data_IF_134086969125
#
_entry.id   IF_134086969125
#
_cell.length_a   1.000
_cell.length_b   1.000
_cell.length_c   1.000
_cell.angle_alpha   90.00
_cell.angle_beta   90.00
_cell.angle_gamma   90.00
#
_symmetry.space_group_name_H-M   'P 1'
#
loop_
_entity.id
_entity.type
_entity.pdbx_description
1 polymer ?
#
# COMPACT_ATOMS: atom_id res chain seq x y z
N UNK A 1 45.05 21.21 -25.15
CA UNK A 1 43.77 20.20 -25.20
C UNK A 1 43.95 19.13 -23.91
N UNK A 2 44.80 19.07 -23.17
CA UNK A 2 44.74 18.63 -21.55
C UNK A 2 44.08 19.60 -20.73
N UNK A 3 43.71 20.81 -20.49
CA UNK A 3 42.89 21.05 -19.40
C UNK A 3 41.00 20.97 -20.02
N UNK A 4 40.93 21.05 -21.06
CA UNK A 4 39.58 20.91 -21.47
C UNK A 4 38.76 18.84 -21.09
N UNK A 5 39.81 17.91 -21.34
CA UNK A 5 39.68 16.72 -21.15
C UNK A 5 39.75 16.79 -19.30
N UNK A 6 40.27 17.53 -18.46
CA UNK A 6 40.40 17.38 -17.20
C UNK A 6 38.97 17.96 -16.60
N UNK A 7 38.42 19.05 -17.40
CA UNK A 7 36.68 19.42 -16.68
C UNK A 7 36.05 18.55 -17.25
N UNK A 8 36.05 17.86 -18.36
CA UNK A 8 35.06 17.02 -18.81
C UNK A 8 34.65 15.62 -17.69
N UNK A 9 36.33 15.14 -17.62
CA UNK A 9 36.46 14.23 -15.96
C UNK A 9 35.57 14.73 -15.06
N UNK A 10 35.60 16.24 -14.20
CA UNK A 10 35.51 16.58 -13.56
C UNK A 10 33.86 16.48 -13.20
N UNK A 11 33.16 17.20 -14.82
CA UNK A 11 31.71 17.61 -14.56
C UNK A 11 31.32 15.67 -15.04
N UNK A 12 32.02 14.95 -15.23
CA UNK A 12 30.89 13.08 -15.67
C UNK A 12 31.22 12.39 -13.76
N UNK A 13 32.66 12.86 -13.39
CA UNK A 13 32.33 12.72 -11.92
C UNK A 13 31.15 13.52 -10.89
N UNK A 14 31.27 14.48 -10.83
CA UNK A 14 30.32 15.24 -9.78
C UNK A 14 28.73 14.49 -10.12
N UNK A 15 28.87 14.51 -12.02
CA UNK A 15 27.02 13.74 -12.44
C UNK A 15 26.57 12.42 -11.40
N UNK A 16 27.74 11.59 -11.73
CA UNK A 16 27.66 9.90 -10.86
C UNK A 16 27.47 10.27 -9.07
N UNK A 17 27.80 11.18 -8.00
CA UNK A 17 27.69 11.76 -7.27
C UNK A 17 26.14 11.96 -6.83
N UNK A 18 25.36 12.77 -7.99
CA UNK A 18 24.43 13.13 -7.62
C UNK A 18 23.29 12.27 -8.28
N UNK A 19 23.74 11.66 -8.59
CA UNK A 19 22.56 10.45 -9.38
C UNK A 19 22.30 8.81 -8.56
N UNK A 20 23.46 9.04 -7.23
CA UNK A 20 23.87 7.62 -6.72
C UNK A 20 23.68 7.84 -5.23
N UNK A 21 22.82 8.94 -4.51
CA UNK A 21 21.89 8.94 -3.57
C UNK A 21 21.19 8.42 -3.12
N UNK A 22 19.95 8.32 -4.31
CA UNK A 22 18.80 7.51 -3.94
C UNK A 22 19.50 6.05 -4.23
N UNK A 23 20.04 5.42 -5.06
CA UNK A 23 20.25 4.26 -5.06
C UNK A 23 21.04 3.23 -3.87
N UNK A 24 22.09 4.53 -3.05
CA UNK A 24 23.01 4.29 -2.28
C UNK A 24 21.58 4.03 -0.73
N UNK A 25 20.90 5.01 -0.82
CA UNK A 25 19.83 4.77 0.47
C UNK A 25 18.99 4.01 0.28
N UNK A 26 18.65 3.69 -0.87
CA UNK A 26 17.88 2.73 -0.96
C UNK A 26 18.77 1.65 -0.70
N UNK A 27 19.90 0.72 -1.24
CA UNK A 27 20.24 -0.48 -1.30
C UNK A 27 21.23 -0.42 0.77
N UNK A 28 20.97 0.55 1.33
CA UNK A 28 21.48 0.64 2.97
C UNK A 28 20.28 0.35 3.01
N UNK A 29 19.23 0.54 2.97
CA UNK A 29 18.21 0.53 3.69
C UNK A 29 17.27 -0.80 3.53
N UNK A 30 17.54 -1.44 2.62
CA UNK A 30 17.67 -2.71 2.06
C UNK A 30 18.43 -3.84 2.78
N UNK A 31 19.85 -2.93 3.23
CA UNK A 31 21.36 -4.00 3.58
C UNK A 31 20.46 -3.93 5.14
N UNK A 32 20.10 -3.01 6.06
CA UNK A 32 19.91 -3.20 7.50
C UNK A 32 18.81 -3.45 7.83
N UNK A 33 17.62 -3.54 7.28
CA UNK A 33 16.32 -4.15 7.61
C UNK A 33 15.70 -5.42 7.24
N UNK A 34 15.48 -6.46 8.14
CA UNK A 34 15.88 -7.89 8.46
C UNK A 34 14.71 -7.67 7.45
N UNK A 35 14.70 -8.68 6.75
CA UNK A 35 13.81 -9.37 5.63
C UNK A 35 12.74 -10.43 6.82
N UNK A 36 13.07 -10.80 7.93
CA UNK A 36 12.12 -11.89 8.61
C UNK A 36 11.55 -10.86 9.44
N UNK A 37 10.03 -11.50 9.35
CA UNK A 37 8.96 -10.43 9.77
C UNK A 37 8.84 -10.45 11.32
N UNK A 38 9.45 -11.81 12.06
CA UNK A 38 9.97 -11.44 13.49
C UNK A 38 10.87 -10.83 13.97
N UNK A 39 11.55 -10.24 13.11
CA UNK A 39 12.75 -9.72 13.40
C UNK A 39 12.08 -8.23 13.75
N UNK A 40 12.83 -7.65 15.28
CA UNK A 40 12.10 -5.75 15.45
C UNK A 40 12.72 -5.31 14.58
N UNK A 41 13.80 -5.38 13.95
CA UNK A 41 14.07 -4.14 12.48
C UNK A 41 13.44 -4.83 11.39
N UNK A 42 12.60 -5.31 11.39
CA UNK A 42 11.28 -5.09 10.30
C UNK A 42 10.84 -3.99 9.80
N UNK A 43 10.94 -3.64 8.83
CA UNK A 43 10.37 -2.24 8.21
C UNK A 43 9.06 -2.85 7.40
N UNK A 44 8.09 -2.42 7.98
CA UNK A 44 6.85 -2.82 7.32
C UNK A 44 6.72 -1.77 5.92
N UNK A 45 6.60 -2.50 4.12
CA UNK A 45 6.40 -1.58 3.28
C UNK A 45 5.10 -1.98 2.42
N UNK A 46 4.66 -1.18 1.91
CA UNK A 46 3.69 -0.94 1.26
C UNK A 46 2.18 -1.45 1.95
N UNK A 47 2.14 -0.89 2.82
CA UNK A 47 1.41 -0.94 3.57
C UNK A 47 -0.09 0.14 3.85
N UNK A 48 -1.11 -0.81 3.17
CA UNK A 48 -2.60 -0.43 2.98
C UNK A 48 -2.90 0.12 4.17
N UNK A 49 -3.84 1.68 3.74
CA UNK A 49 -4.51 2.43 4.49
C UNK A 49 -5.82 2.91 3.57
N UNK A 50 -6.99 2.16 4.10
CA UNK A 50 -8.45 3.06 3.42
C UNK A 50 -9.12 3.78 4.47
N UNK A 51 -9.71 4.83 3.52
CA UNK A 51 -9.86 5.84 4.64
C UNK A 51 -11.53 6.36 3.96
N UNK A 52 -12.44 6.71 4.85
CA UNK A 52 -13.26 7.27 4.21
C UNK A 52 -13.49 9.01 3.87
N UNK A 53 -13.84 9.15 2.44
CA UNK A 53 -14.35 10.75 1.88
C UNK A 53 -15.03 11.57 3.04
N UNK A 54 -14.51 12.96 3.62
CA UNK A 54 -14.99 13.89 4.07
C UNK A 54 -15.65 14.81 3.43
N UNK A 55 -16.74 14.67 2.65
CA UNK A 55 -17.49 15.67 1.89
C UNK A 55 -17.79 17.00 2.64
N UNK A 56 -17.60 17.42 4.16
CA UNK A 56 -18.08 18.51 4.21
C UNK A 56 -17.17 18.72 5.38
N UNK A 57 -15.41 18.88 4.89
CA UNK A 57 -14.73 19.32 6.27
C UNK A 57 -14.81 20.64 6.46
N UNK A 58 -14.83 20.38 8.02
CA UNK A 58 -14.49 21.20 8.82
C UNK A 58 -13.04 21.56 9.78
N UNK A 59 -11.79 20.92 9.21
CA UNK A 59 -10.92 21.29 8.93
C UNK A 59 -10.30 20.70 10.61
N UNK A 60 -10.90 19.53 11.06
CA UNK A 60 -10.97 19.30 12.60
C UNK A 60 -9.43 18.60 12.68
N UNK A 61 -9.22 18.18 13.94
CA UNK A 61 -7.75 17.21 14.29
C UNK A 61 -8.15 15.69 13.92
N UNK A 62 -9.83 15.52 13.30
CA UNK A 62 -10.15 14.21 12.90
C UNK A 62 -10.18 14.43 11.60
N UNK A 63 -9.86 14.99 10.80
CA UNK A 63 -10.01 14.84 8.63
C UNK A 63 -8.51 15.67 8.97
N UNK A 64 -8.15 15.08 7.65
CA UNK A 64 -6.96 15.34 6.87
C UNK A 64 -6.81 15.45 5.33
N UNK A 65 -6.35 16.55 4.62
CA UNK A 65 -6.33 17.04 3.71
C UNK A 65 -5.17 16.33 2.83
N UNK A 66 -5.42 15.50 1.80
CA UNK A 66 -4.45 14.99 1.16
C UNK A 66 -4.10 15.33 -0.71
N UNK A 67 -3.35 15.33 -0.79
CA UNK A 67 -3.21 15.51 -2.89
C UNK A 67 -2.98 14.30 -3.21
N UNK A 68 -3.77 14.41 -4.45
CA UNK A 68 -4.19 13.24 -5.24
C UNK A 68 -2.98 13.17 -6.67
N UNK A 69 -1.83 14.15 -6.64
CA UNK A 69 -1.16 13.68 -7.76
C UNK A 69 -1.30 14.65 -8.71
N UNK A 70 -2.94 14.81 -9.33
CA UNK A 70 -3.42 15.50 -10.66
C UNK A 70 -3.40 16.99 -10.22
N UNK A 71 -2.95 17.24 -8.69
CA UNK A 71 -3.48 18.75 -8.25
C UNK A 71 -4.64 19.15 -8.16
N UNK A 72 -5.50 17.77 -7.74
CA UNK A 72 -6.66 17.89 -6.90
C UNK A 72 -5.95 17.82 -5.23
N UNK A 73 -7.43 17.65 -4.76
CA UNK A 73 -7.25 17.87 -3.02
C UNK A 73 -8.37 17.13 -2.52
N UNK A 74 -8.39 16.35 -1.85
CA UNK A 74 -9.22 15.47 -1.04
C UNK A 74 -9.78 15.61 0.65
N UNK A 75 -10.43 15.97 1.15
CA UNK A 75 -10.26 15.54 2.90
C UNK A 75 -11.09 14.15 2.90
N UNK A 76 -10.52 13.47 3.89
CA UNK A 76 -10.10 12.12 4.13
C UNK A 76 -10.02 12.14 5.92
N UNK A 77 -10.93 11.30 6.52
CA UNK A 77 -10.87 10.82 8.07
C UNK A 77 -9.57 10.33 8.59
N UNK A 78 -9.03 11.28 9.54
CA UNK A 78 -7.54 10.77 9.65
C UNK A 78 -7.62 9.63 10.20
N UNK A 79 -7.88 8.99 10.75
CA UNK A 79 -8.54 7.10 11.31
C UNK A 79 -8.84 6.37 10.24
N UNK A 80 -7.73 5.88 10.00
CA UNK A 80 -8.20 4.47 8.90
C UNK A 80 -9.47 3.69 9.17
N UNK A 81 -10.20 3.16 8.49
CA UNK A 81 -11.24 2.15 8.06
C UNK A 81 -10.93 0.93 8.09
N UNK A 82 -9.65 0.52 7.55
CA UNK A 82 -9.23 -0.44 7.14
C UNK A 82 -7.46 -0.37 6.91
N UNK A 83 -7.36 -1.36 7.25
CA UNK A 83 -5.66 -1.72 7.34
C UNK A 83 -5.23 -3.08 6.60
N UNK A 84 -3.90 -2.77 6.29
CA UNK A 84 -3.50 -4.02 5.81
C UNK A 84 -2.96 -5.38 6.96
N UNK A 85 -2.75 -4.81 8.33
CA UNK A 85 -2.58 -5.37 9.22
C UNK A 85 -3.38 -6.61 9.33
N UNK A 86 -4.56 -6.83 8.26
CA UNK A 86 -5.51 -7.73 8.45
C UNK A 86 -5.53 -8.58 6.92
N UNK A 87 -4.33 -8.26 5.98
CA UNK A 87 -4.51 -8.52 4.79
C UNK A 87 -3.45 -9.57 4.94
N UNK A 88 -3.69 -10.92 4.80
CA UNK A 88 -3.20 -12.43 5.08
C UNK A 88 -2.09 -12.34 3.43
N UNK A 89 -2.99 -12.24 2.27
CA UNK A 89 -2.03 -12.48 1.25
C UNK A 89 -3.10 -11.37 0.31
N UNK A 90 -2.33 -11.05 -1.09
CA UNK A 90 -2.90 -9.99 -1.94
C UNK A 90 -2.06 -10.97 -3.21
N UNK A 91 -3.30 -10.59 -4.13
CA UNK A 91 -2.49 -10.76 -5.84
C UNK A 91 -3.16 -9.46 -6.57
N UNK A 92 -2.44 -9.13 -7.64
CA UNK A 92 -2.30 -7.80 -8.63
C UNK A 92 -3.03 -8.93 -9.65
N UNK A 93 -4.12 -8.40 -10.32
CA UNK A 93 -4.99 -8.60 -11.41
C UNK A 93 -4.96 -7.29 -12.69
N UNK A 94 -4.18 -8.15 -13.56
CA UNK A 94 -4.34 -6.95 -14.92
C UNK A 94 -5.48 -6.43 -15.13
N UNK A 95 -5.65 -5.26 -14.94
CA UNK A 95 -6.92 -5.03 -15.51
C UNK A 95 -7.24 -4.73 -17.15
N UNK A 96 -8.41 -5.21 -17.68
CA UNK A 96 -8.84 -5.69 -19.21
C UNK A 96 -8.77 -4.28 -19.54
N UNK A 97 -8.18 -4.36 -20.90
CA UNK A 97 -7.92 -3.31 -21.28
C UNK A 97 -6.66 -1.93 -20.82
N UNK A 98 -6.55 -2.32 -19.84
CA UNK A 98 -4.92 -1.88 -19.80
C UNK A 98 -4.02 -2.57 -19.10
N UNK A 99 -2.83 -3.39 -19.67
CA UNK A 99 -2.11 -4.20 -18.97
C UNK A 99 -1.25 -3.30 -18.06
N UNK A 100 -0.99 -2.23 -17.96
CA UNK A 100 0.09 -1.39 -17.33
C UNK A 100 -0.86 -1.10 -16.11
N UNK A 101 -2.41 -1.61 -15.78
CA UNK A 101 -2.82 -0.68 -14.47
C UNK A 101 -3.27 -2.17 -13.98
N UNK A 102 -3.47 -2.43 -12.78
CA UNK A 102 -3.56 -3.70 -12.00
C UNK A 102 -4.49 -3.06 -10.63
N UNK A 103 -5.65 -4.35 -10.44
CA UNK A 103 -6.52 -4.32 -9.73
C UNK A 103 -6.01 -5.40 -8.82
N UNK A 104 -6.61 -5.46 -7.44
CA UNK A 104 -5.65 -6.30 -6.30
C UNK A 104 -7.14 -7.35 -6.07
N UNK A 105 -6.66 -7.88 -5.42
CA UNK A 105 -7.11 -8.89 -4.79
C UNK A 105 -6.60 -9.48 -3.45
N UNK A 106 -7.28 -9.10 -2.87
CA UNK A 106 -6.73 -9.31 -0.81
C UNK A 106 -7.64 -10.75 -0.19
N UNK A 107 -6.87 -11.22 0.48
CA UNK A 107 -7.19 -12.44 1.54
C UNK A 107 -6.95 -11.76 2.96
N UNK A 108 -8.36 -11.64 3.62
CA UNK A 108 -8.26 -11.11 4.77
C UNK A 108 -8.75 -12.51 6.29
N UNK A 109 -7.90 -11.94 7.30
CA UNK A 109 -8.37 -12.85 8.53
C UNK A 109 -9.98 -12.65 8.73
N UNK A 110 -10.27 -13.21 9.70
CA UNK A 110 -11.59 -13.30 10.08
C UNK A 110 -12.15 -11.59 10.50
N UNK A 111 -11.38 -10.89 11.57
CA UNK A 111 -11.53 -9.67 11.70
C UNK A 111 -11.65 -8.76 10.24
N UNK A 112 -10.35 -8.93 9.58
CA UNK A 112 -10.64 -7.96 8.36
C UNK A 112 -11.47 -8.34 7.97
N UNK A 113 -12.40 -9.35 7.61
CA UNK A 113 -13.39 -9.82 6.76
C UNK A 113 -14.99 -8.56 7.44
N UNK A 114 -14.83 -8.80 8.69
CA UNK A 114 -15.50 -8.37 9.64
C UNK A 114 -15.75 -6.45 9.47
N UNK A 115 -14.19 -6.49 9.42
CA UNK A 115 -13.70 -4.61 9.36
C UNK A 115 -14.14 -4.38 7.77
N UNK A 116 -14.23 -5.28 6.87
CA UNK A 116 -14.44 -5.06 5.09
C UNK A 116 -16.10 -4.87 4.93
N UNK A 117 -16.76 -5.95 6.34
CA UNK A 117 -18.34 -5.78 5.60
C UNK A 117 -19.05 -4.63 6.60
N UNK A 118 -18.07 -3.84 7.52
CA UNK A 118 -18.49 -2.92 8.06
C UNK A 118 -18.48 -1.43 7.56
N UNK A 119 -17.21 -1.50 6.43
CA UNK A 119 -16.71 -0.76 5.50
C UNK A 119 -17.67 -0.15 4.02
N UNK A 120 -17.81 -1.61 3.69
CA UNK A 120 -18.88 -1.50 2.79
C UNK A 120 -20.12 -1.39 3.25
N UNK A 121 -20.83 -1.79 4.16
CA UNK A 121 -22.15 -1.03 4.58
C UNK A 121 -22.16 0.02 4.63
N UNK A 122 -21.28 0.65 5.54
CA UNK A 122 -21.34 1.99 5.97
C UNK A 122 -21.01 2.87 4.47
N UNK A 123 -20.18 2.56 3.56
CA UNK A 123 -19.97 3.40 2.43
C UNK A 123 -20.88 2.55 0.94
N UNK A 124 -22.19 2.44 1.24
CA UNK A 124 -22.52 1.54 0.24
C UNK A 124 -22.98 2.58 -1.27
N UNK A 125 -22.05 2.08 -1.75
CA UNK A 125 -21.86 2.92 -3.53
C UNK A 125 -21.35 4.15 -3.67
N UNK A 126 -20.87 4.46 -2.22
CA UNK A 126 -19.82 6.06 -2.52
C UNK A 126 -18.33 4.93 -1.68
N UNK A 127 -17.46 5.92 -2.59
CA UNK A 127 -16.39 6.12 -2.84
C UNK A 127 -15.47 6.00 -1.54
N UNK A 128 -14.33 5.18 -1.39
CA UNK A 128 -13.34 5.49 -0.59
C UNK A 128 -11.88 5.84 -1.12
N UNK A 129 -10.99 6.14 -0.17
CA UNK A 129 -9.57 6.18 -0.46
C UNK A 129 -8.60 5.09 0.09
N UNK A 130 -7.59 5.01 -1.19
CA UNK A 130 -6.66 3.98 -0.70
C UNK A 130 -5.59 5.00 -0.84
N UNK A 131 -4.64 4.55 -0.02
CA UNK A 131 -3.47 4.89 0.26
C UNK A 131 -2.28 3.92 0.49
N UNK A 132 -1.40 3.54 -0.18
CA UNK A 132 -0.15 3.03 -0.22
C UNK A 132 1.16 3.79 0.71
N UNK A 133 1.75 3.15 1.86
CA UNK A 133 2.93 4.26 2.54
C UNK A 133 2.97 5.83 2.47
N UNK A 134 1.43 6.14 2.97
CA UNK A 134 0.86 7.52 3.40
C UNK A 134 0.75 8.22 1.84
N UNK A 135 1.20 7.30 0.66
CA UNK A 135 0.83 8.22 -0.82
C UNK A 135 -0.73 7.56 -1.10
N UNK A 136 -1.55 8.72 -1.86
CA UNK A 136 -2.66 8.46 -2.75
C UNK A 136 -2.31 7.36 -3.77
N UNK A 137 -3.12 6.38 -3.64
CA UNK A 137 -2.91 5.51 -4.76
C UNK A 137 -4.55 5.30 -6.07
N UNK A 138 -5.80 5.74 -5.17
CA UNK A 138 -7.11 6.36 -6.34
C UNK A 138 -7.98 6.35 -4.70
N UNK A 139 -9.14 6.07 -5.40
CA UNK A 139 -10.39 6.11 -4.93
C UNK A 139 -11.37 4.86 -5.22
N UNK A 140 -11.70 3.97 -4.60
CA UNK A 140 -12.68 2.97 -5.34
C UNK A 140 -14.25 2.53 -4.20
N UNK A 141 -14.54 1.55 -4.97
CA UNK A 141 -16.32 1.62 -4.04
C UNK A 141 -16.23 -0.25 -3.31
N UNK A 142 -16.52 0.10 -2.19
CA UNK A 142 -15.77 -1.18 -1.83
C UNK A 142 -17.17 -2.56 -2.33
N UNK A 143 -16.54 -3.95 -2.58
CA UNK A 143 -17.75 -4.37 -2.58
C UNK A 143 -17.97 -5.06 -1.59
N UNK A 144 -19.72 -5.36 -1.39
CA UNK A 144 -20.48 -5.92 -0.31
C UNK A 144 -20.47 -7.33 -0.82
N UNK A 145 -20.56 -8.57 -0.30
CA UNK A 145 -20.99 -9.71 -0.09
C UNK A 145 -21.96 -9.99 0.90
N UNK A 146 -22.93 -10.25 0.46
CA UNK A 146 -24.20 -11.05 0.71
C UNK A 146 -23.38 -12.38 1.70
N UNK A 147 -22.94 -12.99 1.79
CA UNK A 147 -22.41 -14.06 2.31
C UNK A 147 -20.95 -14.10 2.85
N UNK A 148 -20.82 -13.50 3.97
CA UNK A 148 -19.98 -13.31 4.62
C UNK A 148 -18.55 -14.84 4.87
N UNK A 149 -19.41 -15.10 4.84
CA UNK A 149 -18.44 -17.41 5.05
C UNK A 149 -17.66 -17.23 3.71
N UNK A 150 -18.23 -16.80 2.97
CA UNK A 150 -17.37 -17.31 1.28
C UNK A 150 -16.82 -16.39 0.87
N UNK A 151 -16.88 -14.87 1.37
CA UNK A 151 -15.04 -14.33 0.41
C UNK A 151 -14.04 -15.21 1.02
N UNK A 152 -13.63 -15.45 0.75
CA UNK A 152 -12.13 -16.37 0.37
C UNK A 152 -11.25 -14.86 0.02
N UNK A 153 -11.68 -14.39 -1.20
CA UNK A 153 -10.74 -13.15 -2.03
C UNK A 153 -12.13 -11.99 -2.05
N UNK A 154 -11.23 -10.51 -1.75
CA UNK A 154 -12.06 -9.29 -1.83
C UNK A 154 -11.25 -8.44 -2.97
N UNK A 155 -12.24 -8.69 -4.33
CA UNK A 155 -11.80 -7.37 -5.13
C UNK A 155 -11.85 -5.74 -4.76
N UNK A 156 -10.45 -5.31 -4.96
CA UNK A 156 -9.93 -3.82 -4.97
C UNK A 156 -9.91 -3.17 -6.04
N UNK A 157 -10.97 -2.66 -6.90
CA UNK A 157 -10.94 -1.96 -8.60
C UNK A 157 -10.42 -0.77 -8.51
N UNK A 158 -9.34 -0.48 -8.22
CA UNK A 158 -8.53 0.69 -8.52
C UNK A 158 -7.88 1.49 -9.57
N UNK A 159 -7.02 0.50 -10.43
CA UNK A 159 -6.21 0.26 -11.23
C UNK A 159 -4.67 1.23 -11.05
N UNK A 160 -4.43 0.39 -9.99
CA UNK A 160 -2.76 0.95 -9.37
C UNK A 160 -1.53 0.51 -10.66
N UNK A 161 -0.84 1.62 -10.43
CA UNK A 161 0.34 1.10 -11.04
C UNK A 161 1.28 -0.15 -10.64
N UNK A 162 1.95 -0.94 -11.46
CA UNK A 162 2.94 -2.29 -11.40
C UNK A 162 3.36 -2.54 -10.28
N UNK A 163 4.27 -1.09 -10.04
CA UNK A 163 4.92 -0.81 -8.86
C UNK A 163 4.63 -0.90 -7.84
N UNK A 164 3.18 -0.67 -7.47
CA UNK A 164 3.34 -0.77 -6.17
C UNK A 164 2.12 -1.60 -6.09
N UNK A 165 1.36 -2.17 -7.12
CA UNK A 165 0.80 -3.41 -7.09
C UNK A 165 1.78 -4.57 -6.83
N UNK A 166 2.76 -4.98 -7.44
CA UNK A 166 3.70 -5.92 -7.12
C UNK A 166 4.28 -5.92 -5.63
N UNK A 167 4.82 -4.73 -5.43
CA UNK A 167 4.97 -4.11 -3.95
C UNK A 167 3.85 -4.81 -2.72
N UNK A 168 2.63 -4.63 -3.01
CA UNK A 168 2.06 -5.02 -1.82
C UNK A 168 2.09 -6.62 -1.83
N UNK A 169 1.60 -7.63 -3.06
CA UNK A 169 1.70 -8.65 -3.07
C UNK A 169 3.22 -9.41 -2.54
N UNK A 170 3.93 -8.57 -2.35
CA UNK A 170 5.28 -9.39 -1.99
C UNK A 170 5.24 -9.25 -0.53
N UNK A 171 4.91 -7.92 0.05
CA UNK A 171 4.90 -7.81 1.45
C UNK A 171 3.60 -8.16 2.14
N UNK A 172 2.54 -8.48 1.63
CA UNK A 172 1.17 -8.69 2.38
C UNK A 172 1.41 -9.79 3.40
N UNK A 173 2.02 -10.74 3.08
CA UNK A 173 2.11 -11.99 4.10
C UNK A 173 3.42 -11.71 4.63
N UNK A 174 4.50 -10.74 4.78
CA UNK A 174 5.61 -10.65 5.98
C UNK A 174 4.83 -9.37 6.31
N UNK A 175 3.91 -8.69 6.43
CA UNK A 175 3.12 -7.29 6.80
C UNK A 175 2.37 -8.00 7.57
N UNK A 176 1.49 -8.69 7.47
CA UNK A 176 0.52 -9.64 8.03
C UNK A 176 1.24 -10.19 9.59
N UNK A 177 2.37 -11.48 9.03
CA UNK A 177 2.95 -12.10 10.02
C UNK A 177 3.43 -10.95 11.16
N UNK A 178 4.07 -10.11 10.35
CA UNK A 178 4.84 -8.85 11.87
C UNK A 178 3.64 -8.35 12.46
N UNK A 179 2.52 -8.06 12.37
CA UNK A 179 1.19 -7.46 13.18
C UNK A 179 0.63 -8.22 13.67
N UNK A 180 0.47 -9.92 13.31
CA UNK A 180 0.02 -10.98 13.80
C UNK A 180 0.56 -11.64 14.82
N UNK A 181 1.94 -11.63 15.32
CA UNK A 181 3.28 -12.61 15.60
C UNK A 181 2.52 -13.95 16.56
N UNK A 182 1.45 -14.07 16.83
CA UNK A 182 0.52 -15.08 17.46
C UNK A 182 -0.04 -15.54 16.21
N UNK A 183 -0.60 -15.29 15.22
CA UNK A 183 -1.87 -15.80 14.46
C UNK A 183 -1.05 -16.73 13.37
N UNK A 184 0.42 -17.25 13.25
CA UNK A 184 1.20 -17.65 12.49
C UNK A 184 0.97 -19.43 12.75
N UNK A 185 0.80 -19.17 14.08
CA UNK A 185 1.15 -20.84 14.44
C UNK A 185 -0.49 -21.49 14.43
N UNK A 186 -1.25 -21.33 14.58
CA UNK A 186 -2.59 -21.62 14.88
C UNK A 186 -3.64 -22.14 13.35
N UNK A 187 -3.04 -21.69 12.24
CA UNK A 187 -3.68 -21.87 10.91
C UNK A 187 -2.67 -22.44 10.64
N UNK A 188 -1.39 -22.91 10.16
CA UNK A 188 -0.54 -23.42 9.43
C UNK A 188 -0.87 -25.15 10.08
N UNK A 189 -1.21 -25.64 11.64
CA UNK A 189 -1.18 -26.65 12.38
C UNK A 189 -2.81 -27.39 12.05
N UNK A 190 -3.26 -26.34 11.21
CA UNK A 190 -4.98 -27.15 10.79
C UNK A 190 -5.26 -27.83 8.87
N UNK A 191 -4.27 -27.40 8.14
CA UNK A 191 -4.10 -28.05 6.81
C UNK A 191 -2.65 -28.66 6.88
#
# INVERSE_FOLDING_TARGET
MKRKFLLLAALFSAAVFFSGCEIFEEALNESFSSDDPTSEDYETRFVIGIFSIVRYPRATALEREINCGDGTTIWINANQDFSSKRIRAARAIPRPGDPDRFDLEIRLDRMGKSQWQTLGHGHRGEPVVMMVDNRFVGTFIPEISNYYNNMEWVKIRIGMDSYTAKGIVKFAKKNYSHYNPNAADWFDSLF
#
